data_IF_304905998124
#
_entry.id   IF_304905998124
#
_cell.length_a   1.000
_cell.length_b   1.000
_cell.length_c   1.000
_cell.angle_alpha   90.00
_cell.angle_beta   90.00
_cell.angle_gamma   90.00
#
_symmetry.space_group_name_H-M   'P 1'
#
loop_
_entity.id
_entity.type
_entity.pdbx_description
1 polymer ?
#
# COMPACT_ATOMS: atom_id res chain seq x y z
N UNK A 1 15.59 15.69 1.92
CA UNK A 1 15.95 14.73 0.45
C UNK A 1 15.96 13.36 -0.43
N UNK A 2 14.27 12.71 1.21
CA UNK A 2 14.28 11.47 0.50
C UNK A 2 13.03 11.39 0.09
N UNK A 3 12.09 12.81 0.49
CA UNK A 3 10.16 12.80 0.49
C UNK A 3 10.04 13.02 -1.28
N UNK A 4 11.25 13.24 -2.24
CA UNK A 4 11.29 13.43 -3.76
C UNK A 4 11.36 12.41 -4.43
N UNK A 5 11.76 11.71 -4.01
CA UNK A 5 12.10 10.50 -4.56
C UNK A 5 10.73 9.42 -4.59
N UNK A 6 10.01 9.44 -3.10
CA UNK A 6 9.13 8.21 -2.84
C UNK A 6 7.78 8.81 -4.04
N UNK A 7 7.95 10.41 -4.18
CA UNK A 7 6.99 10.87 -4.84
C UNK A 7 7.23 10.95 -6.60
N UNK A 8 8.15 10.69 -6.89
CA UNK A 8 8.61 10.59 -8.27
C UNK A 8 8.18 9.13 -8.18
N UNK A 9 8.36 8.33 -7.52
CA UNK A 9 8.35 6.76 -7.44
C UNK A 9 6.45 6.73 -8.01
N UNK A 10 6.18 6.86 -6.88
CA UNK A 10 4.72 6.63 -6.96
C UNK A 10 3.70 7.77 -8.50
N UNK A 11 4.58 8.80 -8.70
CA UNK A 11 3.67 9.87 -9.96
C UNK A 11 4.06 8.61 -10.98
N UNK A 12 5.04 8.22 -10.91
CA UNK A 12 5.41 7.25 -12.63
C UNK A 12 4.58 5.85 -12.11
N UNK A 13 4.01 5.27 -10.72
CA UNK A 13 3.35 4.12 -10.42
C UNK A 13 2.09 4.40 -10.99
N UNK A 14 1.56 5.67 -10.25
CA UNK A 14 0.13 5.98 -11.14
C UNK A 14 -0.20 6.23 -12.64
N UNK A 15 0.61 6.74 -13.08
CA UNK A 15 0.50 6.86 -14.64
C UNK A 15 0.55 5.37 -15.74
N UNK A 16 1.86 4.52 -14.85
CA UNK A 16 2.06 3.31 -15.87
C UNK A 16 0.69 2.55 -15.26
N UNK A 17 0.03 2.17 -14.08
CA UNK A 17 -1.08 1.26 -13.89
C UNK A 17 -2.29 2.35 -14.01
N UNK A 18 -2.59 3.66 -14.00
CA UNK A 18 -3.71 4.00 -15.16
C UNK A 18 -3.85 3.37 -16.28
N UNK A 19 -3.13 3.47 -17.29
CA UNK A 19 -3.03 2.53 -18.52
C UNK A 19 -3.40 1.11 -18.67
N UNK A 20 -3.09 0.34 -17.20
CA UNK A 20 -2.74 -1.06 -17.66
C UNK A 20 -4.04 -1.50 -16.34
N UNK A 21 -4.77 -0.70 -16.30
CA UNK A 21 -6.11 -0.55 -15.75
C UNK A 21 -5.55 -1.63 -14.33
N UNK A 22 -4.89 -0.87 -13.89
CA UNK A 22 -4.50 -1.64 -12.57
C UNK A 22 -4.62 -0.67 -11.51
N UNK A 23 -5.30 -0.76 -10.03
CA UNK A 23 -5.55 -0.15 -8.93
C UNK A 23 -4.41 -0.78 -8.21
N UNK A 24 -4.62 0.24 -6.46
CA UNK A 24 -3.89 -0.41 -5.39
C UNK A 24 -3.78 0.65 -4.63
N UNK A 25 -2.67 0.09 -3.47
CA UNK A 25 -2.38 0.89 -2.22
C UNK A 25 -0.98 0.33 -1.68
N UNK A 26 -0.13 1.24 -1.32
CA UNK A 26 1.00 0.85 -0.90
C UNK A 26 1.02 1.72 0.38
N UNK A 27 1.62 0.37 1.71
CA UNK A 27 1.43 0.97 2.56
C UNK A 27 3.41 0.80 3.24
N UNK A 28 3.46 1.67 3.96
CA UNK A 28 4.90 2.33 4.29
C UNK A 28 4.84 2.18 5.72
N UNK A 29 5.93 1.10 6.06
CA UNK A 29 6.39 1.64 8.05
C UNK A 29 7.98 0.85 8.02
N UNK A 30 8.19 2.16 8.31
CA UNK A 30 9.60 2.06 8.83
C UNK A 30 10.29 1.91 7.22
N UNK A 31 11.23 0.51 6.99
CA UNK A 31 11.42 0.02 6.00
C UNK A 31 11.05 -0.64 5.14
N UNK A 32 9.66 -1.44 5.86
CA UNK A 32 8.65 -1.96 5.47
C UNK A 32 8.04 -2.12 4.57
N UNK A 33 7.72 -2.27 3.13
CA UNK A 33 6.07 -2.11 2.30
C UNK A 33 5.43 -3.10 2.33
N UNK A 34 3.76 -3.23 1.87
CA UNK A 34 2.80 -3.94 2.08
C UNK A 34 2.19 -3.56 0.61
N UNK A 35 1.72 -3.71 -0.34
CA UNK A 35 0.97 -3.63 -1.14
C UNK A 35 0.05 -4.50 -1.80
N UNK A 36 -1.49 -3.89 -2.06
CA UNK A 36 -2.17 -4.07 -2.81
C UNK A 36 -2.04 -4.24 -4.26
N UNK A 37 -2.22 -4.97 -4.90
CA UNK A 37 -2.28 -4.73 -6.74
C UNK A 37 -3.59 -6.02 -6.66
N UNK A 38 -4.32 -4.53 -7.98
CA UNK A 38 -5.66 -5.26 -8.53
C UNK A 38 -5.74 -4.76 -10.13
N UNK A 39 -6.33 -5.54 -10.69
CA UNK A 39 -6.38 -5.76 -12.19
C UNK A 39 -6.15 -6.53 -12.66
N UNK A 40 -6.23 -6.26 -14.35
CA UNK A 40 -6.12 -7.41 -15.37
C UNK A 40 -4.79 -8.13 -14.90
N UNK A 41 -5.59 -9.60 -15.08
CA UNK A 41 -4.23 -10.72 -14.61
C UNK A 41 -3.00 -10.64 -15.29
N UNK A 42 -2.98 -10.97 -16.56
CA UNK A 42 -1.74 -10.24 -16.85
C UNK A 42 -0.70 -9.48 -17.22
N UNK A 43 -1.70 -7.95 -16.44
CA UNK A 43 -0.70 -6.95 -16.09
C UNK A 43 -0.53 -7.26 -14.61
N UNK A 44 -1.09 -7.29 -14.05
CA UNK A 44 -0.73 -7.32 -12.56
C UNK A 44 0.45 -8.41 -12.52
N UNK A 45 0.43 -9.46 -13.21
CA UNK A 45 1.77 -10.35 -13.25
C UNK A 45 2.87 -9.78 -13.79
N UNK A 46 2.78 -8.89 -14.86
CA UNK A 46 3.92 -8.54 -15.60
C UNK A 46 4.75 -7.70 -14.43
N UNK A 47 3.68 -6.71 -13.86
CA UNK A 47 4.18 -5.40 -13.05
C UNK A 47 4.98 -6.05 -11.84
N UNK A 48 4.13 -7.14 -10.95
CA UNK A 48 4.90 -7.91 -9.75
C UNK A 48 6.06 -8.49 -10.47
N UNK A 49 6.36 -9.22 -11.47
CA UNK A 49 7.45 -9.50 -12.09
C UNK A 49 8.91 -8.54 -12.16
N UNK A 50 8.35 -7.46 -12.23
CA UNK A 50 9.24 -5.83 -12.32
C UNK A 50 9.26 -5.67 -11.22
N UNK A 51 8.50 -5.57 -10.05
CA UNK A 51 8.44 -5.27 -8.41
C UNK A 51 9.68 -6.09 -8.25
N UNK A 52 9.37 -7.76 -8.21
CA UNK A 52 10.66 -8.49 -7.23
C UNK A 52 11.88 -8.12 -8.19
N UNK A 53 11.91 -8.00 -9.83
CA UNK A 53 13.28 -7.84 -9.72
C UNK A 53 13.83 -6.18 -9.58
N UNK A 54 13.34 -5.39 -8.80
CA UNK A 54 13.58 -3.99 -8.45
C UNK A 54 14.39 -3.75 -6.99
N UNK A 55 15.25 -3.34 -7.84
CA UNK A 55 16.47 -3.82 -6.39
C UNK A 55 16.55 -2.47 -5.44
N UNK A 56 15.51 -1.47 -5.02
CA UNK A 56 15.26 -0.50 -4.38
C UNK A 56 14.64 -1.72 -3.09
N UNK A 57 14.13 -2.55 -3.19
CA UNK A 57 13.54 -3.23 -2.18
C UNK A 57 14.57 -4.54 -1.80
N UNK A 58 13.74 -5.41 -1.12
CA UNK A 58 14.81 -6.92 -0.85
C UNK A 58 13.44 -7.71 -0.05
N UNK A 59 13.79 -9.16 -0.12
CA UNK A 59 12.84 -10.15 0.90
C UNK A 59 11.30 -9.96 0.54
N UNK A 60 11.18 -9.72 -0.95
CA UNK A 60 9.72 -9.94 -1.88
C UNK A 60 8.81 -11.59 -1.29
N UNK A 61 7.87 -10.70 -0.71
CA UNK A 61 6.68 -12.50 -0.29
C UNK A 61 5.58 -12.09 -0.70
N UNK A 62 4.74 -13.19 -1.21
CA UNK A 62 3.46 -12.85 -1.72
C UNK A 62 2.83 -13.31 -0.68
N UNK A 63 1.69 -12.36 -0.55
CA UNK A 63 1.07 -13.11 0.88
C UNK A 63 -0.29 -13.65 0.28
N UNK A 64 -0.94 -12.98 -0.57
CA UNK A 64 -2.31 -13.65 -0.86
C UNK A 64 -2.07 -13.26 -2.72
N UNK A 65 -3.01 -14.15 -3.81
CA UNK A 65 -2.83 -13.78 -4.93
C UNK A 65 -4.08 -14.55 -5.29
N UNK A 66 -5.20 -14.16 -5.64
CA UNK A 66 -6.63 -14.41 -5.88
C UNK A 66 -7.67 -13.71 -6.80
N UNK A 67 -8.72 -14.46 -7.72
CA UNK A 67 -9.69 -13.86 -8.32
C UNK A 67 -10.21 -13.31 -7.31
N UNK A 68 -10.36 -12.02 -7.25
CA UNK A 68 -11.22 -10.95 -6.14
C UNK A 68 -12.65 -10.71 -7.38
N UNK A 69 -13.93 -11.07 -6.62
CA UNK A 69 -15.61 -10.59 -7.20
C UNK A 69 -15.39 -9.23 -7.39
N UNK A 70 -14.95 -8.29 -6.49
CA UNK A 70 -14.92 -7.06 -6.54
C UNK A 70 -13.29 -6.11 -6.41
N UNK A 71 -12.99 -5.09 -6.80
CA UNK A 71 -11.88 -4.47 -6.12
C UNK A 71 -12.13 -4.07 -5.40
N UNK A 72 -11.15 -4.14 -4.37
CA UNK A 72 -11.25 -3.20 -2.94
C UNK A 72 -10.68 -1.47 -2.89
N UNK A 73 -9.93 -1.61 -3.99
CA UNK A 73 -8.08 -0.50 -4.07
C UNK A 73 -8.95 0.37 -5.40
N UNK A 74 -9.93 0.26 -6.04
CA UNK A 74 -11.05 0.56 -7.31
C UNK A 74 -10.22 2.24 -7.18
N UNK A 75 -10.26 2.73 -6.15
CA UNK A 75 -10.44 4.39 -5.84
C UNK A 75 -9.12 4.82 -6.68
N UNK A 76 -7.56 4.25 -6.38
CA UNK A 76 -6.72 4.55 -6.46
C UNK A 76 -6.10 3.70 -7.84
N UNK A 77 -5.32 4.37 -8.98
CA UNK A 77 -4.05 3.75 -9.68
C UNK A 77 -3.42 3.33 -8.71
N UNK A 78 -2.83 4.24 -8.08
CA UNK A 78 -1.78 3.93 -6.76
C UNK A 78 -1.85 4.96 -5.47
N UNK A 79 -1.88 4.51 -4.54
CA UNK A 79 -2.17 5.33 -3.38
C UNK A 79 -0.75 4.96 -2.17
N UNK A 80 -0.53 5.81 -1.76
CA UNK A 80 0.68 5.36 -0.82
C UNK A 80 0.24 6.00 0.93
N UNK A 81 0.40 5.30 1.65
CA UNK A 81 0.44 5.51 2.89
C UNK A 81 1.35 5.51 3.58
N UNK A 82 2.06 6.54 4.70
CA UNK A 82 3.14 6.10 5.46
C UNK A 82 2.48 6.25 6.64
N UNK A 83 2.90 5.12 7.31
CA UNK A 83 2.11 5.03 8.84
C UNK A 83 2.91 6.25 9.99
N UNK A 84 4.10 6.16 9.57
CA UNK A 84 4.21 7.44 10.62
C UNK A 84 3.63 8.33 10.57
N UNK A 85 2.93 8.90 9.45
CA UNK A 85 2.36 10.48 8.69
C UNK A 85 1.09 10.35 9.26
N UNK A 86 0.12 9.37 9.77
CA UNK A 86 -0.90 9.43 10.06
C UNK A 86 -1.69 10.22 11.40
N UNK A 87 -2.33 10.38 11.01
CA UNK A 87 -2.97 11.64 12.77
C UNK A 87 -2.72 10.72 13.81
N UNK A 88 -2.28 11.41 14.98
CA UNK A 88 -1.79 10.55 16.35
C UNK A 88 -2.50 9.89 17.06
N UNK A 89 -4.59 10.17 16.81
CA UNK A 89 -5.00 9.18 17.55
C UNK A 89 -5.57 7.88 16.66
N UNK A 90 -5.79 8.06 14.81
CA UNK A 90 -5.23 7.07 14.21
C UNK A 90 -3.91 5.80 14.43
N UNK A 91 -3.30 6.53 14.83
CA UNK A 91 -1.37 6.10 14.82
C UNK A 91 -1.76 5.04 16.26
N UNK A 92 -2.31 5.64 17.33
CA UNK A 92 -2.81 4.86 18.74
C UNK A 92 -3.37 3.71 18.60
N UNK A 93 -4.36 3.76 17.66
CA UNK A 93 -5.36 2.21 17.10
C UNK A 93 -4.35 1.57 16.40
N UNK A 94 -3.95 1.93 15.34
CA UNK A 94 -2.91 1.01 14.57
C UNK A 94 -2.07 0.21 15.66
N UNK A 95 -1.51 0.55 16.50
CA UNK A 95 -0.69 0.39 17.22
C UNK A 95 -0.89 -0.60 18.19
N UNK A 96 -2.00 -0.55 18.56
CA UNK A 96 -3.18 -1.12 19.13
C UNK A 96 -2.81 -2.68 18.95
N UNK A 97 -3.77 -2.26 17.09
CA UNK A 97 -3.80 -3.45 16.62
C UNK A 97 -2.46 -4.64 16.16
N UNK A 98 -1.44 -4.32 15.58
CA UNK A 98 -0.41 -4.48 14.98
C UNK A 98 1.16 -4.55 15.88
N UNK A 99 0.73 -4.14 16.83
CA UNK A 99 2.14 -3.54 17.54
C UNK A 99 3.20 -2.94 17.29
N UNK A 100 4.02 -2.22 17.56
CA UNK A 100 5.37 -1.59 17.11
C UNK A 100 6.46 -2.81 17.40
N UNK A 101 7.27 -2.45 16.30
CA UNK A 101 8.60 -3.30 15.92
C UNK A 101 9.62 -2.14 15.45
N UNK A 102 10.59 -2.01 16.33
CA UNK A 102 11.71 -0.77 15.68
C UNK A 102 10.99 0.33 16.10
N UNK A 103 10.00 1.14 16.61
CA UNK A 103 9.80 2.06 16.93
C UNK A 103 8.68 2.19 15.63
N UNK A 104 8.15 1.25 14.69
CA UNK A 104 7.34 1.30 13.43
C UNK A 104 5.98 0.50 13.90
N UNK A 105 5.31 0.87 13.06
CA UNK A 105 4.02 0.10 13.34
C UNK A 105 4.30 -1.36 12.39
N UNK A 106 4.43 -2.55 12.98
CA UNK A 106 4.58 -3.78 12.72
C UNK A 106 3.86 -4.06 11.66
N UNK A 107 4.65 -4.35 10.25
CA UNK A 107 3.62 -4.57 9.14
C UNK A 107 3.88 -6.67 9.31
N UNK A 108 2.16 -6.86 8.81
CA UNK A 108 2.14 -8.25 9.22
C UNK A 108 2.30 -9.57 8.25
N UNK A 109 2.59 -10.08 8.32
CA UNK A 109 3.40 -11.27 7.31
C UNK A 109 2.89 -12.26 6.89
N UNK A 110 1.67 -12.56 7.90
CA UNK A 110 0.59 -13.32 7.48
C UNK A 110 -0.36 -12.96 6.52
N UNK A 111 -1.36 -13.48 5.74
CA UNK A 111 -2.81 -12.90 4.62
C UNK A 111 -3.07 -12.10 5.44
N UNK A 112 -4.47 -12.44 6.39
CA UNK A 112 -5.30 -11.92 7.06
C UNK A 112 -5.21 -11.07 7.79
N UNK A 113 -4.16 -10.88 8.53
CA UNK A 113 -3.43 -9.37 9.51
C UNK A 113 -2.98 -8.54 8.33
N UNK A 114 -2.34 -9.16 7.26
CA UNK A 114 -1.94 -7.91 6.54
C UNK A 114 -3.03 -7.38 5.30
N UNK A 115 -4.06 -8.18 5.08
CA UNK A 115 -5.35 -7.78 4.31
C UNK A 115 -5.97 -6.47 5.42
N UNK A 116 -6.13 -6.91 6.94
CA UNK A 116 -6.81 -6.22 7.71
C UNK A 116 -5.70 -5.14 7.77
N UNK A 117 -4.75 -4.56 8.00
CA UNK A 117 -3.99 -3.38 7.51
C UNK A 117 -3.91 -2.61 6.73
N UNK A 118 -4.29 -2.94 5.26
CA UNK A 118 -4.61 -2.62 4.08
C UNK A 118 -5.92 -2.04 3.81
N UNK A 119 -7.05 -2.07 4.42
CA UNK A 119 -8.65 -2.10 4.56
C UNK A 119 -8.32 -1.08 5.97
N UNK A 120 -7.73 -0.49 6.77
CA UNK A 120 -7.25 -0.05 8.13
C UNK A 120 -6.89 1.36 6.93
N UNK A 121 -5.46 1.11 6.12
CA UNK A 121 -4.93 2.01 5.53
C UNK A 121 -6.04 2.67 4.57
N UNK A 122 -6.45 2.15 3.98
CA UNK A 122 -7.81 2.36 2.96
C UNK A 122 -8.46 3.14 3.65
N UNK A 123 -9.28 2.65 4.67
CA UNK A 123 -9.72 3.83 5.40
C UNK A 123 -9.15 5.40 5.56
N UNK A 124 -8.14 5.10 6.07
CA UNK A 124 -7.27 6.17 6.49
C UNK A 124 -7.22 7.24 5.31
N UNK A 125 -6.96 6.72 4.43
CA UNK A 125 -6.81 7.62 2.73
C UNK A 125 -8.22 8.57 2.34
N UNK A 126 -9.28 7.55 2.13
CA UNK A 126 -10.94 7.79 2.39
C UNK A 126 -11.03 9.19 3.42
N UNK A 127 -10.51 9.11 4.26
CA UNK A 127 -10.99 10.21 5.61
C UNK A 127 -10.24 11.40 4.86
N UNK A 128 -9.13 11.02 5.06
CA UNK A 128 -8.03 12.32 4.54
C UNK A 128 -8.76 12.94 3.73
N UNK A 129 -8.96 12.25 2.57
CA UNK A 129 -9.28 12.82 1.33
C UNK A 129 -10.77 13.71 1.46
N UNK A 130 -11.16 13.54 2.29
CA UNK A 130 -12.96 13.63 2.76
C UNK A 130 -12.67 14.79 3.55
N UNK A 131 -11.71 15.05 4.29
CA UNK A 131 -10.95 16.56 5.07
C UNK A 131 -11.10 17.66 3.93
N UNK A 132 -10.15 17.21 2.88
CA UNK A 132 -9.72 17.69 2.43
C UNK A 132 -10.25 18.76 1.16
N UNK A 133 -11.73 17.75 1.21
CA UNK A 133 -13.07 18.11 0.40
C UNK A 133 -13.99 19.11 0.85
N UNK A 134 -13.82 19.21 2.08
CA UNK A 134 -14.98 20.30 3.20
C UNK A 134 -14.17 21.79 3.75
#
# INVERSE_FOLDING_TARGET
MEETYLSKLVARAQERNAVAGITGLLVLSGNRFLQALEGPVGFVNELVTKIIADKRHSRFELLSYEQSAAPVFYDWSMTVLRLEEVPPATREVLVAKYDLENGSIRVPEDSFSAHSLLLDARWVCVAQEKALRA
#
